data_IF_253175236352
#
_entry.id   IF_253175236352
#
_cell.length_a   1.000
_cell.length_b   1.000
_cell.length_c   1.000
_cell.angle_alpha   90.00
_cell.angle_beta   90.00
_cell.angle_gamma   90.00
#
_symmetry.space_group_name_H-M   'P 1'
#
loop_
_entity.id
_entity.type
_entity.pdbx_description
1 polymer ?
#
# COMPACT_ATOMS: atom_id res chain seq x y z
N UNK A 1 4.88 -1.68 12.11
CA UNK A 1 3.66 -1.46 12.55
C UNK A 1 3.75 -1.52 13.80
N UNK A 2 3.74 -0.86 15.19
CA UNK A 2 3.64 -1.01 16.31
C UNK A 2 2.13 -1.00 17.07
N UNK A 3 1.38 -2.12 16.90
CA UNK A 3 0.10 -2.30 17.28
C UNK A 3 -0.18 -2.75 18.78
N UNK A 4 -1.00 -2.30 20.09
CA UNK A 4 -1.58 -3.19 20.86
C UNK A 4 -1.81 -4.83 20.61
N UNK A 5 -1.27 -5.15 22.09
CA UNK A 5 -2.14 -6.62 21.59
C UNK A 5 -3.65 -6.66 21.02
N UNK A 6 -3.63 -6.72 20.16
CA UNK A 6 -4.98 -7.01 19.15
C UNK A 6 -5.61 -8.23 19.38
N UNK A 7 -6.68 -7.92 19.65
CA UNK A 7 -8.14 -8.93 20.39
C UNK A 7 -8.35 -9.43 19.26
N UNK A 8 -8.48 -10.53 18.80
CA UNK A 8 -9.09 -11.46 17.80
C UNK A 8 -10.75 -10.69 18.21
N UNK A 9 -12.06 -10.34 17.06
CA UNK A 9 -13.06 -9.91 17.29
C UNK A 9 -14.20 -11.02 18.06
N UNK A 10 -14.95 -11.51 18.40
CA UNK A 10 -15.81 -12.45 18.39
C UNK A 10 -16.45 -12.43 17.02
N UNK A 11 -16.79 -13.75 16.33
CA UNK A 11 -17.05 -14.47 15.14
C UNK A 11 -15.60 -14.83 13.88
N UNK A 12 -14.72 -13.79 14.13
CA UNK A 12 -13.77 -13.98 13.28
C UNK A 12 -13.04 -15.34 13.29
N UNK A 13 -12.48 -16.05 11.96
CA UNK A 13 -12.13 -17.07 11.79
C UNK A 13 -10.84 -17.10 12.31
N UNK A 14 -10.04 -18.41 12.40
CA UNK A 14 -8.70 -18.73 13.03
C UNK A 14 -7.50 -17.63 12.22
N UNK A 15 -7.49 -16.99 10.72
CA UNK A 15 -6.77 -16.15 10.08
C UNK A 15 -7.64 -14.99 10.20
N UNK A 16 -8.67 -14.39 11.40
CA UNK A 16 -9.34 -13.26 11.03
C UNK A 16 -10.27 -13.15 10.12
N UNK A 17 -10.42 -13.97 9.24
CA UNK A 17 -11.60 -13.89 8.17
C UNK A 17 -12.70 -13.49 8.52
N UNK A 18 -13.77 -12.98 8.49
CA UNK A 18 -15.29 -12.50 8.30
C UNK A 18 -16.00 -12.83 7.02
N UNK A 19 -17.33 -13.04 6.92
CA UNK A 19 -18.31 -12.84 6.16
C UNK A 19 -17.77 -11.46 5.11
N UNK A 20 -17.84 -11.22 4.22
CA UNK A 20 -17.99 -9.60 3.62
C UNK A 20 -19.33 -8.91 4.16
N UNK A 21 -20.65 -9.87 3.83
CA UNK A 21 -22.09 -9.16 4.14
C UNK A 21 -22.51 -8.48 3.73
N UNK A 22 -21.93 -8.72 1.84
CA UNK A 22 -22.55 -7.37 1.62
C UNK A 22 -23.47 -6.96 1.14
N UNK A 23 -24.73 -7.40 1.35
CA UNK A 23 -26.19 -7.33 1.58
C UNK A 23 -26.54 -6.02 3.09
N UNK A 24 -25.74 -6.34 3.84
CA UNK A 24 -25.37 -5.55 4.79
C UNK A 24 -25.47 -4.01 4.69
N UNK A 25 -24.42 -3.71 3.87
CA UNK A 25 -24.02 -2.42 2.83
C UNK A 25 -25.58 -1.30 3.14
N UNK A 26 -25.20 -0.22 3.72
CA UNK A 26 -25.99 0.81 3.42
C UNK A 26 -26.27 1.36 1.90
N UNK A 27 -27.41 1.69 1.29
CA UNK A 27 -27.06 2.78 -0.27
C UNK A 27 -26.41 3.83 0.13
N UNK A 28 -26.26 4.43 2.08
CA UNK A 28 -25.26 5.52 1.37
C UNK A 28 -23.85 5.10 1.77
N UNK A 29 -23.58 4.25 2.23
CA UNK A 29 -22.13 3.29 1.58
C UNK A 29 -21.47 2.62 0.59
N UNK A 30 -22.63 2.61 -0.17
CA UNK A 30 -22.33 2.20 -1.47
C UNK A 30 -22.52 3.84 -2.58
N UNK A 31 -22.94 4.40 -2.06
CA UNK A 31 -23.26 5.92 -2.78
C UNK A 31 -21.65 6.56 -2.54
N UNK A 32 -21.22 6.50 -1.13
CA UNK A 32 -19.99 7.24 -0.63
C UNK A 32 -18.91 6.08 -1.40
N UNK A 33 -18.75 5.28 -2.10
CA UNK A 33 -17.71 3.96 -3.19
C UNK A 33 -17.78 4.76 -4.24
N UNK A 34 -19.06 5.03 -4.48
CA UNK A 34 -19.35 5.65 -6.45
C UNK A 34 -18.91 7.12 -6.06
N UNK A 35 -19.04 7.79 -5.00
CA UNK A 35 -18.34 9.35 -4.53
C UNK A 35 -16.93 9.37 -5.18
N UNK A 36 -16.04 8.14 -4.04
CA UNK A 36 -14.74 7.85 -4.14
C UNK A 36 -14.30 7.82 -5.33
N UNK A 37 -15.22 7.00 -6.05
CA UNK A 37 -14.45 5.78 -7.31
C UNK A 37 -14.26 7.00 -8.23
N UNK A 38 -15.50 7.60 -8.78
CA UNK A 38 -15.59 8.94 -9.79
C UNK A 38 -14.55 10.07 -9.43
N UNK A 39 -13.87 10.17 -8.41
CA UNK A 39 -13.22 11.46 -7.90
C UNK A 39 -11.79 11.22 -8.10
N UNK A 40 -11.30 9.87 -7.67
CA UNK A 40 -10.48 9.43 -8.46
C UNK A 40 -9.53 8.68 -9.54
N UNK A 41 -10.65 8.27 -10.40
CA UNK A 41 -10.60 7.72 -11.90
C UNK A 41 -11.07 9.08 -12.68
N UNK A 42 -11.10 9.94 -12.21
CA UNK A 42 -10.86 12.13 -13.05
C UNK A 42 -10.19 11.99 -12.79
N UNK A 43 -8.84 11.69 -11.56
CA UNK A 43 -8.11 12.37 -11.21
C UNK A 43 -6.68 11.64 -11.76
N UNK A 44 -6.69 10.09 -12.13
CA UNK A 44 -5.77 9.16 -12.34
C UNK A 44 -4.67 9.43 -13.12
N UNK A 45 -5.80 9.25 -14.53
CA UNK A 45 -5.12 9.54 -16.05
C UNK A 45 -4.06 10.51 -15.98
N UNK A 46 -3.02 9.70 -16.66
CA UNK A 46 -1.44 10.85 -16.72
C UNK A 46 -0.72 10.76 -14.84
N UNK A 47 -0.98 10.41 -14.11
CA UNK A 47 -0.44 10.33 -13.10
C UNK A 47 -0.12 8.93 -12.34
N UNK A 48 -1.17 8.29 -12.74
CA UNK A 48 -0.67 6.54 -12.20
C UNK A 48 0.22 5.71 -13.21
N UNK A 49 0.58 4.70 -12.36
CA UNK A 49 0.78 3.92 -13.60
C UNK A 49 0.45 3.23 -14.63
N UNK A 50 0.29 2.75 -15.97
CA UNK A 50 -0.27 2.56 -17.20
C UNK A 50 -1.45 0.62 -16.39
N UNK A 51 -0.29 -0.21 -15.51
CA UNK A 51 -0.82 -1.43 -14.80
C UNK A 51 -1.80 -1.17 -13.59
N UNK A 52 -1.85 0.11 -12.92
CA UNK A 52 -3.10 0.50 -12.11
C UNK A 52 -4.43 0.59 -13.49
N UNK A 53 -4.19 1.01 -13.87
CA UNK A 53 -5.46 1.81 -14.97
C UNK A 53 -6.09 0.43 -15.70
N UNK A 54 -5.15 0.03 -16.11
CA UNK A 54 -5.45 -1.26 -16.98
C UNK A 54 -6.21 -2.61 -15.86
N UNK A 55 -5.54 -2.50 -15.10
CA UNK A 55 -6.00 -3.09 -14.05
C UNK A 55 -7.46 -2.64 -13.00
N UNK A 56 -8.07 -1.34 -13.49
CA UNK A 56 -9.45 -0.60 -12.81
C UNK A 56 -10.68 -1.46 -13.40
N UNK A 57 -10.48 -2.14 -14.86
CA UNK A 57 -11.36 -2.67 -14.63
C UNK A 57 -11.89 -4.27 -14.19
N UNK A 58 -10.67 -4.47 -13.44
CA UNK A 58 -11.41 -5.68 -12.56
C UNK A 58 -12.28 -5.30 -11.45
N UNK A 59 -12.43 -3.76 -10.94
CA UNK A 59 -13.13 -3.44 -9.73
C UNK A 59 -14.50 -2.89 -10.66
N UNK A 60 -14.69 -3.27 -12.05
CA UNK A 60 -15.91 -2.82 -12.63
C UNK A 60 -17.08 -4.48 -12.64
N UNK A 61 -17.35 -4.42 -11.52
CA UNK A 61 -18.39 -5.73 -11.08
C UNK A 61 -19.81 -5.27 -11.94
N UNK A 62 -20.93 -6.34 -11.62
CA UNK A 62 -22.00 -6.55 -12.02
C UNK A 62 -22.87 -5.80 -11.36
N UNK A 63 -22.35 -5.06 -10.15
CA UNK A 63 -23.36 -4.05 -9.08
C UNK A 63 -22.90 -3.05 -9.31
N UNK A 64 -23.49 -1.82 -9.33
CA UNK A 64 -22.43 -0.70 -8.51
C UNK A 64 -22.38 -0.61 -7.09
N UNK A 65 -21.72 0.69 -6.46
CA UNK A 65 -20.85 0.67 -5.58
C UNK A 65 -20.07 -0.07 -4.70
N UNK A 66 -19.85 -0.48 -3.75
CA UNK A 66 -18.70 -1.59 -2.66
C UNK A 66 -19.04 -2.70 -3.66
N UNK A 67 -17.52 -3.48 -3.90
CA UNK A 67 -17.55 -4.39 -4.93
C UNK A 67 -17.90 -5.88 -3.95
N UNK A 68 -18.48 -6.42 -4.91
CA UNK A 68 -18.81 -7.68 -3.86
C UNK A 68 -17.25 -8.59 -3.97
N UNK A 69 -16.76 -9.26 -2.87
CA UNK A 69 -15.72 -9.62 -2.87
C UNK A 69 -15.37 -11.37 -3.56
N UNK A 70 -16.84 -12.01 -3.50
CA UNK A 70 -16.83 -13.29 -4.40
C UNK A 70 -16.50 -13.31 -5.44
N UNK A 71 -17.21 -11.77 -6.49
CA UNK A 71 -17.38 -11.62 -8.08
C UNK A 71 -15.81 -11.34 -8.22
N UNK A 72 -15.06 -10.17 -7.20
CA UNK A 72 -13.69 -9.73 -7.56
C UNK A 72 -12.50 -10.55 -7.30
N UNK A 73 -12.77 -11.97 -6.38
CA UNK A 73 -12.07 -13.26 -6.21
C UNK A 73 -12.02 -13.81 -7.20
N UNK A 74 -13.38 -14.29 -7.59
CA UNK A 74 -13.66 -14.52 -9.54
C UNK A 74 -12.24 -14.40 -10.14
N UNK A 75 -12.68 -12.59 -10.82
CA UNK A 75 -11.77 -12.53 -11.77
C UNK A 75 -10.27 -12.43 -11.32
N UNK A 76 -9.81 -11.98 -9.90
CA UNK A 76 -8.47 -11.81 -9.22
C UNK A 76 -8.21 -13.22 -9.49
N UNK A 77 -8.45 -14.85 -9.17
CA UNK A 77 -8.40 -15.80 -9.24
C UNK A 77 -7.95 -16.45 -10.92
N UNK A 78 -8.68 -15.89 -11.55
CA UNK A 78 -8.43 -15.95 -13.09
C UNK A 78 -6.94 -15.34 -13.88
N UNK A 79 -6.93 -14.18 -13.35
CA UNK A 79 -5.74 -13.14 -13.69
C UNK A 79 -4.53 -14.24 -13.19
N UNK A 80 -4.35 -13.83 -12.10
CA UNK A 80 -3.02 -14.65 -10.89
C UNK A 80 -3.46 -15.23 -9.77
N UNK A 81 -4.31 -15.62 -9.71
CA UNK A 81 -4.63 -16.73 -8.69
C UNK A 81 -4.49 -16.13 -7.22
N UNK A 82 -4.89 -14.86 -7.33
CA UNK A 82 -5.17 -13.78 -5.79
C UNK A 82 -6.45 -13.75 -5.65
N UNK A 83 -7.03 -13.48 -4.40
CA UNK A 83 -8.59 -13.44 -3.91
C UNK A 83 -8.08 -12.22 -2.34
N UNK A 84 -9.71 -11.34 -2.66
CA UNK A 84 -9.57 -10.54 -1.56
C UNK A 84 -10.35 -11.28 -0.34
N UNK A 85 -10.62 -11.39 1.16
CA UNK A 85 -10.88 -11.48 1.85
C UNK A 85 -11.25 -10.64 3.11
N UNK A 86 -12.14 -10.23 3.72
CA UNK A 86 -13.12 -9.25 4.38
C UNK A 86 -12.08 -9.95 5.95
N UNK A 87 -11.62 -8.89 6.45
CA UNK A 87 -11.39 -9.24 7.85
C UNK A 87 -11.96 -7.49 8.51
N UNK A 88 -11.80 -7.99 10.07
CA UNK A 88 -12.84 -6.69 10.84
C UNK A 88 -11.90 -5.45 10.66
N UNK A 89 -11.05 -5.12 10.31
CA UNK A 89 -9.72 -3.95 10.27
C UNK A 89 -8.36 -4.61 10.65
N UNK A 90 -7.54 -3.89 11.07
CA UNK A 90 -6.13 -4.29 11.44
C UNK A 90 -6.32 -5.72 11.29
N UNK A 91 -5.84 -6.68 10.87
CA UNK A 91 -4.89 -7.87 11.60
C UNK A 91 -3.46 -8.22 12.36
N UNK A 92 -3.20 -9.14 13.61
CA UNK A 92 -1.76 -8.86 13.63
C UNK A 92 -0.91 -9.54 12.09
N UNK A 93 0.73 -8.72 12.22
CA UNK A 93 1.46 -9.02 11.21
C UNK A 93 1.65 -10.84 11.00
N UNK A 94 1.82 -11.56 11.71
CA UNK A 94 1.80 -13.17 11.42
C UNK A 94 0.58 -13.00 10.18
N UNK A 95 -0.76 -13.00 10.69
CA UNK A 95 -1.66 -13.17 9.85
C UNK A 95 -1.99 -12.58 9.03
N UNK A 96 -1.32 -11.43 8.55
CA UNK A 96 -1.26 -10.44 7.42
C UNK A 96 -0.41 -11.11 6.14
N UNK A 97 0.90 -11.03 6.66
CA UNK A 97 2.06 -12.15 5.86
C UNK A 97 1.48 -13.43 5.54
N UNK A 98 1.11 -13.85 6.53
CA UNK A 98 0.39 -15.93 5.90
C UNK A 98 -0.70 -15.38 4.79
N UNK A 99 -1.66 -14.84 5.17
CA UNK A 99 -2.72 -14.02 3.55
C UNK A 99 -1.64 -13.78 2.44
N UNK A 100 -1.00 -13.18 2.31
CA UNK A 100 -0.39 -12.51 1.31
C UNK A 100 0.68 -13.41 0.10
N UNK A 101 1.28 -14.66 1.69
CA UNK A 101 2.49 -15.55 1.35
C UNK A 101 1.72 -16.67 0.19
N UNK A 102 -0.11 -16.88 0.38
CA UNK A 102 -0.95 -17.78 -0.20
C UNK A 102 -1.87 -16.75 -1.03
N UNK A 103 -1.51 -15.61 -1.71
CA UNK A 103 -2.43 -14.98 -2.34
C UNK A 103 -3.83 -14.65 -2.13
N UNK A 104 -3.69 -14.04 -0.89
CA UNK A 104 -5.38 -13.74 -0.29
C UNK A 104 -4.66 -12.40 0.41
N UNK A 105 -5.86 -11.37 -0.45
CA UNK A 105 -5.42 -9.83 0.20
C UNK A 105 -6.51 -9.51 0.82
N UNK A 106 -6.00 -8.90 2.03
CA UNK A 106 -6.97 -8.72 3.39
C UNK A 106 -7.39 -7.23 3.00
N UNK A 107 -9.00 -6.96 3.70
CA UNK A 107 -9.46 -5.82 3.43
C UNK A 107 -10.18 -5.78 4.12
N UNK A 108 -10.45 -4.40 4.88
CA UNK A 108 -11.57 -3.75 6.04
C UNK A 108 -12.57 -3.87 5.32
N UNK A 109 -13.67 -4.33 6.15
CA UNK A 109 -15.33 -4.56 5.80
C UNK A 109 -16.07 -3.53 6.05
N UNK A 110 -15.45 -2.26 6.02
CA UNK A 110 -16.32 -1.37 6.49
C UNK A 110 -16.24 0.22 4.92
N UNK A 111 -16.57 0.91 5.12
CA UNK A 111 -16.21 2.37 4.42
C UNK A 111 -16.61 4.04 5.07
N UNK A 112 -15.59 4.65 4.91
CA UNK A 112 -15.40 5.80 5.44
C UNK A 112 -16.55 6.74 5.58
N UNK A 113 -16.80 7.55 6.20
CA UNK A 113 -18.38 7.93 6.34
C UNK A 113 -18.34 9.39 5.18
N UNK A 114 -19.08 10.25 4.42
CA UNK A 114 -19.48 11.12 3.82
C UNK A 114 -18.38 12.03 4.82
N UNK A 115 -18.41 12.57 6.47
CA UNK A 115 -17.79 13.20 7.03
C UNK A 115 -16.26 13.58 6.68
N UNK A 116 -15.51 12.07 6.36
CA UNK A 116 -14.63 11.40 6.43
C UNK A 116 -13.92 11.17 5.03
N UNK A 117 -14.26 11.43 3.80
CA UNK A 117 -14.08 11.41 2.58
C UNK A 117 -12.83 12.15 1.82
N UNK A 118 -12.05 12.99 2.41
CA UNK A 118 -10.68 13.70 2.31
C UNK A 118 -9.72 13.31 3.29
N UNK A 119 -10.23 12.11 4.15
CA UNK A 119 -8.98 11.31 5.22
C UNK A 119 -9.53 10.40 6.15
N UNK A 120 -9.18 9.61 6.53
CA UNK A 120 -9.59 8.78 7.38
C UNK A 120 -8.15 8.06 7.93
N UNK A 121 -7.88 8.04 8.95
CA UNK A 121 -6.54 7.32 9.69
C UNK A 121 -6.71 5.72 9.48
N UNK A 122 -7.43 5.00 9.54
CA UNK A 122 -7.99 3.39 9.43
C UNK A 122 -8.16 3.02 7.77
N UNK A 123 -7.32 1.92 7.38
CA UNK A 123 -7.51 1.53 5.88
C UNK A 123 -8.98 1.24 6.41
N UNK A 124 -10.27 1.81 4.85
CA UNK A 124 -11.35 1.18 4.96
C UNK A 124 -11.19 0.43 3.29
N UNK A 125 -12.23 0.26 3.02
CA UNK A 125 -12.88 -0.34 2.16
C UNK A 125 -12.17 -0.17 0.90
N UNK A 126 -12.78 1.06 0.61
CA UNK A 126 -11.97 1.86 0.05
C UNK A 126 -10.35 1.68 -0.26
N UNK A 127 -9.49 2.43 0.61
CA UNK A 127 -8.63 2.06 0.43
C UNK A 127 -7.62 0.78 0.04
N UNK A 128 -8.08 0.13 0.79
CA UNK A 128 -7.66 -1.63 0.42
C UNK A 128 -8.43 -1.98 -0.58
N UNK A 129 -9.22 -1.51 -0.82
CA UNK A 129 -9.89 -2.57 -2.40
C UNK A 129 -9.57 -1.72 -3.79
N UNK A 130 -9.78 -0.65 -3.66
CA UNK A 130 -9.37 1.08 -4.31
C UNK A 130 -7.76 0.80 -4.72
N UNK A 131 -7.70 0.80 -3.62
CA UNK A 131 -5.89 1.32 -3.93
C UNK A 131 -4.64 0.03 -4.10
N UNK A 132 -4.95 -1.33 -3.74
CA UNK A 132 -4.17 -2.00 -3.98
C UNK A 132 -4.66 -2.96 -4.73
N UNK A 133 -6.05 -3.66 -5.11
CA UNK A 133 -6.51 -4.78 -5.80
C UNK A 133 -5.90 -4.60 -7.43
N UNK A 134 -6.18 -2.95 -7.90
CA UNK A 134 -6.21 -3.14 -9.43
C UNK A 134 -4.49 -3.79 -10.14
N UNK A 135 -3.11 -3.35 -8.93
CA UNK A 135 -2.33 -4.09 -9.36
C UNK A 135 -2.26 -5.42 -9.39
N UNK A 136 -3.16 -6.06 -8.37
CA UNK A 136 -3.06 -7.66 -8.19
C UNK A 136 -3.24 -8.08 -9.51
N UNK A 137 -4.04 -7.34 -10.53
CA UNK A 137 -3.92 -8.40 -11.80
C UNK A 137 -2.30 -8.30 -12.80
N UNK A 138 -1.61 -7.59 -12.10
CA UNK A 138 -0.34 -7.42 -13.01
C UNK A 138 0.46 -8.59 -12.35
N UNK A 139 0.80 -9.32 -13.12
CA UNK A 139 1.42 -10.72 -12.76
C UNK A 139 2.60 -10.38 -11.57
N UNK A 140 3.91 -9.70 -11.99
CA UNK A 140 4.88 -9.04 -11.35
C UNK A 140 4.82 -8.89 -10.15
N UNK A 141 3.88 -7.92 -9.91
CA UNK A 141 3.23 -7.54 -9.52
C UNK A 141 2.54 -7.73 -7.82
N UNK A 142 2.06 -8.56 -8.14
CA UNK A 142 1.28 -10.30 -7.62
C UNK A 142 2.29 -10.78 -7.49
N UNK A 143 2.97 -11.49 -8.07
CA UNK A 143 3.92 -12.13 -7.29
C UNK A 143 5.22 -11.62 -6.04
N UNK A 144 5.21 -10.17 -6.46
CA UNK A 144 5.77 -9.46 -5.36
C UNK A 144 5.20 -9.26 -3.99
N UNK A 145 4.13 -9.18 -4.25
CA UNK A 145 3.12 -9.29 -2.92
C UNK A 145 3.21 -10.29 -2.05
N UNK A 146 3.58 -11.49 -3.37
CA UNK A 146 3.63 -12.80 -2.56
C UNK A 146 5.17 -13.34 -1.93
N UNK A 147 5.64 -12.55 -2.71
CA UNK A 147 7.38 -12.85 -2.36
C UNK A 147 7.20 -12.11 -1.14
N UNK A 148 7.06 -11.07 -0.55
CA UNK A 148 6.64 -10.34 0.60
C UNK A 148 5.89 -11.13 1.79
N UNK A 149 5.04 -10.98 1.39
CA UNK A 149 4.35 -12.32 2.37
C UNK A 149 4.97 -13.33 3.01
N UNK A 150 5.87 -14.01 2.16
CA UNK A 150 6.86 -15.04 2.33
C UNK A 150 7.86 -14.69 3.27
N UNK A 151 8.48 -13.30 2.71
CA UNK A 151 9.47 -13.04 3.57
C UNK A 151 9.20 -12.45 4.81
N UNK A 152 7.96 -12.03 4.95
CA UNK A 152 7.13 -11.61 6.13
C UNK A 152 7.30 -12.63 7.55
N UNK A 153 6.44 -14.01 7.03
CA UNK A 153 7.19 -15.02 7.85
C UNK A 153 8.68 -15.54 8.55
N UNK A 154 9.80 -15.26 7.59
CA UNK A 154 10.87 -15.47 7.81
C UNK A 154 10.80 -14.57 8.54
N UNK A 155 11.05 -13.18 8.27
CA UNK A 155 11.26 -11.63 9.27
C UNK A 155 10.91 -11.77 10.75
N UNK A 156 9.58 -12.56 10.98
CA UNK A 156 9.60 -12.28 12.50
C UNK A 156 9.82 -13.70 13.17
N UNK A 157 10.58 -15.00 12.72
CA UNK A 157 11.20 -15.10 13.34
C UNK A 157 13.10 -14.82 13.30
N UNK A 158 13.15 -13.82 12.37
CA UNK A 158 14.18 -12.88 13.09
C UNK A 158 14.10 -11.48 13.86
N UNK A 159 12.90 -11.02 14.22
CA UNK A 159 12.98 -9.52 15.11
C UNK A 159 12.79 -8.70 13.96
N UNK A 160 12.94 -8.85 11.98
CA UNK A 160 13.10 -7.73 11.47
C UNK A 160 11.59 -7.37 11.41
N UNK A 161 10.60 -7.61 11.57
CA UNK A 161 9.38 -6.95 10.88
C UNK A 161 9.24 -5.64 10.56
N UNK A 162 9.89 -4.59 12.03
CA UNK A 162 10.13 -3.00 11.30
C UNK A 162 10.16 -2.79 9.86
N UNK A 163 11.85 -3.70 9.86
CA UNK A 163 12.35 -3.46 8.51
C UNK A 163 11.53 -3.93 7.59
N UNK A 164 10.50 -5.34 7.26
CA UNK A 164 9.77 -5.30 6.23
C UNK A 164 8.53 -4.14 6.10
N UNK A 165 7.81 -3.62 7.12
CA UNK A 165 6.73 -3.02 7.29
C UNK A 165 7.34 -1.52 6.83
N UNK A 166 8.71 -1.18 6.87
CA UNK A 166 9.21 -0.26 5.88
C UNK A 166 9.04 -0.32 4.48
N UNK A 167 9.69 -1.60 4.19
CA UNK A 167 9.79 -1.82 2.54
C UNK A 167 8.37 -1.65 2.39
N UNK A 168 7.69 -2.38 2.98
CA UNK A 168 5.57 -1.97 2.43
C UNK A 168 4.89 -0.84 2.13
N UNK A 169 5.73 -0.13 3.76
CA UNK A 169 5.30 1.43 3.56
C UNK A 169 5.82 2.10 2.25
N UNK A 170 6.91 1.77 1.73
CA UNK A 170 7.52 3.18 0.67
C UNK A 170 7.72 2.15 -0.48
N UNK A 171 6.95 1.18 -0.58
CA UNK A 171 6.67 0.55 -2.22
C UNK A 171 4.99 0.31 -2.12
N UNK A 172 4.44 -0.47 -1.76
CA UNK A 172 2.95 -0.82 -1.94
C UNK A 172 2.08 0.30 -1.20
N UNK A 173 2.35 1.24 -0.21
CA UNK A 173 1.47 2.05 0.07
C UNK A 173 1.80 3.54 -0.24
N UNK A 174 3.11 3.72 -0.33
CA UNK A 174 3.98 4.89 -0.75
C UNK A 174 4.76 4.92 -1.98
N UNK A 175 4.47 4.27 -2.54
CA UNK A 175 5.52 4.22 -3.66
C UNK A 175 5.30 4.94 -5.06
N UNK A 176 6.47 5.02 -5.84
CA UNK A 176 6.44 6.03 -7.31
C UNK A 176 6.94 5.07 -8.43
N UNK A 177 6.84 5.07 -9.47
CA UNK A 177 7.51 4.41 -10.42
C UNK A 177 8.08 4.91 -12.03
N UNK A 178 9.11 4.84 -12.13
CA UNK A 178 9.77 5.82 -13.41
C UNK A 178 8.63 4.85 -14.30
N UNK A 179 7.83 5.51 -15.10
CA UNK A 179 7.49 5.23 -16.62
C UNK A 179 7.41 6.26 -17.59
N UNK A 180 8.03 5.97 -18.61
CA UNK A 180 8.47 7.04 -19.88
C UNK A 180 9.77 8.29 -19.66
N UNK A 181 9.26 9.53 -19.49
CA UNK A 181 10.35 10.58 -18.89
C UNK A 181 9.77 10.97 -17.55
N UNK A 182 8.55 10.39 -17.41
CA UNK A 182 8.09 11.10 -15.49
C UNK A 182 8.30 9.80 -14.41
N UNK A 183 7.39 10.10 -13.68
CA UNK A 183 6.76 9.70 -12.21
C UNK A 183 5.50 9.31 -12.41
N UNK A 184 4.98 8.11 -11.88
CA UNK A 184 4.11 7.52 -11.98
C UNK A 184 3.88 7.14 -10.36
N UNK A 185 2.64 7.28 -10.04
CA UNK A 185 1.55 6.85 -9.00
C UNK A 185 1.22 4.97 -9.20
N UNK A 186 1.91 4.30 -7.46
CA UNK A 186 1.26 3.29 -7.71
C UNK A 186 1.04 2.74 -6.18
N UNK A 187 1.34 3.68 -5.21
CA UNK A 187 0.96 3.17 -3.78
C UNK A 187 -0.35 3.29 -3.50
N UNK A 188 -0.20 2.55 -2.75
CA UNK A 188 -2.26 1.84 -2.56
C UNK A 188 -2.36 3.47 -1.45
N UNK A 189 -1.92 3.71 -0.20
CA UNK A 189 -2.03 5.17 0.23
C UNK A 189 -2.44 6.23 -0.76
N UNK A 190 -1.45 6.57 -1.84
CA UNK A 190 -1.64 7.76 -2.72
C UNK A 190 -2.61 7.45 -3.60
N UNK A 191 -2.59 6.29 -4.32
CA UNK A 191 -3.80 6.54 -5.36
C UNK A 191 -4.96 6.53 -4.86
N UNK A 192 -5.48 6.22 -3.66
CA UNK A 192 -6.92 6.08 -2.72
C UNK A 192 -7.06 7.51 -2.25
N UNK A 193 -5.91 8.23 -2.35
CA UNK A 193 -5.93 9.72 -1.52
C UNK A 193 -5.95 10.98 -2.48
N UNK A 194 -6.74 11.75 -2.66
CA UNK A 194 -7.23 12.52 -4.11
C UNK A 194 -5.69 13.80 -3.15
N UNK A 195 -5.46 14.01 -2.11
CA UNK A 195 -4.23 14.91 -1.84
C UNK A 195 -3.21 14.94 -1.51
N UNK A 196 -2.93 13.10 -1.32
CA UNK A 196 -2.25 12.45 -1.46
C UNK A 196 -1.16 12.60 -2.62
N UNK A 197 -2.06 11.85 -3.52
CA UNK A 197 -1.75 12.18 -5.06
C UNK A 197 -1.17 13.15 -5.30
N UNK A 198 -2.02 14.08 -5.19
CA UNK A 198 -1.40 15.70 -5.71
C UNK A 198 -0.43 16.40 -5.65
N UNK A 199 0.03 15.48 -3.64
CA UNK A 199 1.85 15.91 -3.34
C UNK A 199 2.57 15.09 -3.60
N UNK A 200 2.64 13.96 -3.68
CA UNK A 200 3.35 13.13 -4.32
C UNK A 200 3.86 13.64 -5.90
N UNK A 201 3.49 14.15 -6.37
CA UNK A 201 4.13 14.38 -8.28
C UNK A 201 3.73 16.12 -7.53
N UNK A 202 3.22 16.67 -7.77
CA UNK A 202 3.25 18.19 -8.11
C UNK A 202 4.08 19.57 -7.11
N UNK A 203 3.92 18.82 -5.54
CA UNK A 203 4.64 19.71 -4.74
C UNK A 203 5.82 19.73 -4.47
N UNK A 204 6.85 20.78 -4.33
CA UNK A 204 8.02 20.65 -4.07
C UNK A 204 8.43 20.17 -2.90
N UNK A 205 7.99 20.47 -1.87
CA UNK A 205 8.03 19.88 -0.60
C UNK A 205 8.78 18.52 -0.27
N UNK A 206 8.37 17.02 -1.02
CA UNK A 206 8.46 15.69 -0.40
C UNK A 206 9.99 15.66 -1.44
N UNK A 207 11.09 15.25 -0.83
CA UNK A 207 11.67 14.53 -1.54
C UNK A 207 11.46 13.11 -2.25
N UNK A 208 12.24 12.94 -3.85
CA UNK A 208 11.58 11.49 -4.45
C UNK A 208 13.22 10.68 -4.87
N UNK A 209 13.63 10.02 -3.97
CA UNK A 209 14.45 9.45 -4.06
C UNK A 209 14.52 8.10 -4.90
N UNK A 210 15.61 7.26 -5.17
CA UNK A 210 15.86 5.97 -5.84
C UNK A 210 14.99 5.07 -5.01
N UNK A 211 14.71 4.08 -5.24
CA UNK A 211 14.69 2.91 -4.57
C UNK A 211 15.65 2.36 -4.28
N UNK A 212 16.56 2.13 -3.13
CA UNK A 212 17.57 0.90 -2.70
C UNK A 212 16.91 0.29 -1.37
N UNK A 213 17.18 -1.00 -1.25
CA UNK A 213 16.38 -1.55 -0.60
C UNK A 213 17.36 -2.10 1.04
N UNK A 214 18.26 -1.48 1.20
CA UNK A 214 18.99 -0.81 2.79
C UNK A 214 18.74 0.39 3.07
N UNK A 215 18.89 1.05 2.31
CA UNK A 215 17.87 2.35 2.54
C UNK A 215 17.01 2.46 3.20
N UNK A 216 16.33 2.11 2.50
CA UNK A 216 14.34 2.35 2.09
C UNK A 216 14.43 1.34 3.96
N UNK A 217 14.99 -0.14 3.63
CA UNK A 217 14.63 -0.41 5.66
C UNK A 217 15.04 0.11 6.38
N UNK A 218 16.15 1.18 6.34
CA UNK A 218 16.95 1.95 7.59
C UNK A 218 16.03 3.65 7.39
N UNK A 219 14.86 3.88 6.79
CA UNK A 219 14.32 5.01 6.52
C UNK A 219 12.86 4.92 7.36
N UNK A 220 12.93 5.74 8.41
CA UNK A 220 11.70 5.96 8.85
C UNK A 220 10.68 6.46 8.10
N UNK A 221 9.28 6.52 8.66
CA UNK A 221 8.12 6.46 8.11
C UNK A 221 7.43 7.21 9.06
N UNK A 222 6.12 7.90 8.57
CA UNK A 222 5.07 8.46 9.55
C UNK A 222 3.79 7.89 8.92
N UNK A 223 2.53 7.92 10.12
CA UNK A 223 1.54 7.52 9.90
C UNK A 223 0.17 8.53 9.89
N UNK A 224 0.83 9.54 9.84
CA UNK A 224 -0.46 10.64 10.50
C UNK A 224 -0.20 11.81 9.75
N UNK A 225 0.53 11.37 8.51
CA UNK A 225 0.85 13.20 7.50
C UNK A 225 1.03 12.72 6.56
N UNK A 226 1.15 13.95 5.37
CA UNK A 226 1.67 13.36 4.20
C UNK A 226 3.57 13.12 4.39
N UNK A 227 3.50 12.46 3.25
CA UNK A 227 5.29 11.92 3.15
C UNK A 227 6.16 12.66 3.24
N UNK A 228 7.17 12.84 3.71
CA UNK A 228 8.16 14.16 3.37
C UNK A 228 9.57 13.13 2.67
N UNK A 229 9.21 11.64 2.66
CA UNK A 229 10.18 10.73 1.23
C UNK A 229 8.98 9.89 0.44
N UNK A 230 9.21 10.21 -0.95
CA UNK A 230 8.67 8.90 -2.03
C UNK A 230 10.11 8.41 -2.22
N UNK A 231 9.57 6.50 -2.35
CA UNK A 231 10.54 6.11 -3.26
C UNK A 231 10.55 5.54 -4.71
N UNK A 232 11.22 5.92 -5.28
CA UNK A 232 10.87 5.90 -6.91
C UNK A 232 11.53 4.50 -7.54
N UNK A 233 10.54 3.46 -7.82
CA UNK A 233 11.07 2.54 -8.46
C UNK A 233 11.61 2.68 -9.85
N UNK A 234 12.32 1.57 -10.73
CA UNK A 234 12.52 1.69 -11.63
C UNK A 234 11.57 0.56 -12.77
N UNK A 235 11.10 -0.24 -12.07
CA UNK A 235 10.24 -1.33 -12.55
C UNK A 235 9.47 -2.34 -11.50
N UNK A 236 8.48 -2.62 -12.13
CA UNK A 236 8.27 -3.82 -11.59
C UNK A 236 8.99 -5.07 -10.68
N UNK A 237 9.85 -5.23 -12.35
CA UNK A 237 10.58 -6.66 -12.44
C UNK A 237 11.75 -6.28 -11.57
N UNK A 238 12.47 -4.72 -11.37
CA UNK A 238 12.95 -4.72 -10.01
C UNK A 238 12.78 -4.75 -8.95
N UNK A 239 11.94 -4.57 -8.76
CA UNK A 239 11.09 -4.71 -7.09
C UNK A 239 10.81 -5.73 -6.91
N UNK A 240 10.89 -6.80 -7.70
CA UNK A 240 10.11 -8.15 -7.38
C UNK A 240 11.85 -9.15 -7.55
N UNK A 241 12.54 -8.81 -8.32
CA UNK A 241 13.74 -9.57 -8.23
C UNK A 241 14.62 -9.24 -7.39
N UNK A 242 14.71 -7.86 -6.74
CA UNK A 242 15.54 -7.33 -5.42
C UNK A 242 15.13 -8.23 -4.10
N UNK A 243 13.41 -8.27 -4.41
CA UNK A 243 12.34 -9.17 -2.91
C UNK A 243 13.12 -10.57 -2.94
N UNK A 244 13.31 -11.37 -4.17
CA UNK A 244 13.67 -12.60 -4.43
C UNK A 244 14.81 -13.28 -4.51
N UNK A 245 16.01 -12.26 -4.94
CA UNK A 245 16.94 -12.86 -5.36
C UNK A 245 17.63 -12.15 -3.74
N UNK A 246 17.19 -11.60 -3.31
CA UNK A 246 17.89 -10.62 -1.85
C UNK A 246 18.14 -12.16 -0.65
N UNK A 247 18.75 -12.45 -0.05
CA UNK A 247 18.93 -13.14 0.82
C UNK A 247 18.68 -12.44 2.27
N UNK A 248 17.88 -11.70 2.80
CA UNK A 248 17.39 -11.02 3.63
C UNK A 248 17.91 -11.70 5.13
N UNK A 249 18.21 -13.11 5.68
CA UNK A 249 19.20 -12.70 6.69
C UNK A 249 20.68 -12.36 7.07
N UNK A 250 21.37 -12.30 6.07
CA UNK A 250 22.58 -11.64 5.89
C UNK A 250 22.08 -10.08 6.41
N UNK A 251 21.18 -9.70 5.40
CA UNK A 251 20.75 -8.26 4.74
C UNK A 251 20.12 -7.86 6.72
N UNK A 252 19.26 -8.34 7.40
CA UNK A 252 18.50 -7.86 8.32
C UNK A 252 19.85 -7.83 9.63
N UNK A 253 21.07 -8.96 9.36
CA UNK A 253 22.34 -8.67 10.43
C UNK A 253 23.51 -7.42 10.03
N UNK A 254 23.11 -7.33 9.04
CA UNK A 254 23.70 -6.07 8.86
C UNK A 254 23.41 -4.46 8.78
N UNK A 255 21.94 -4.73 8.90
CA UNK A 255 20.90 -3.44 9.26
C UNK A 255 20.63 -3.54 10.61
N UNK A 256 21.08 -4.39 11.23
CA UNK A 256 20.81 -4.18 13.11
C UNK A 256 21.59 -3.83 13.54
N UNK A 257 23.21 -3.55 12.69
CA UNK A 257 24.34 -2.78 13.51
C UNK A 257 24.04 -1.34 12.80
N UNK A 258 23.30 -0.80 11.91
CA UNK A 258 23.09 -0.10 11.11
C UNK A 258 22.16 1.35 11.91
N UNK A 259 22.61 2.36 12.31
CA UNK A 259 21.56 3.80 12.78
C UNK A 259 20.40 3.63 11.42
N UNK A 260 19.16 4.03 12.12
CA UNK A 260 18.17 4.41 10.95
C UNK A 260 18.42 5.89 10.93
N UNK A 261 17.48 6.17 9.74
CA UNK A 261 17.51 7.58 9.17
C UNK A 261 16.16 7.89 8.97
N UNK A 262 16.48 9.48 9.41
CA UNK A 262 15.34 10.14 9.42
C UNK A 262 14.62 10.33 8.52
N UNK A 263 13.20 10.79 8.70
CA UNK A 263 12.35 10.90 7.51
C UNK A 263 12.13 11.54 6.34
N UNK A 264 13.30 12.99 6.48
CA UNK A 264 13.41 13.79 5.72
C UNK A 264 15.21 13.58 5.33
N UNK A 265 15.96 12.96 5.63
CA UNK A 265 17.06 12.73 4.75
C UNK A 265 17.40 12.57 4.05
N UNK A 266 18.44 13.05 3.17
CA UNK A 266 19.14 12.28 1.68
C UNK A 266 20.09 11.93 2.42
N UNK A 267 20.98 11.00 2.01
CA UNK A 267 22.15 10.53 1.71
C UNK A 267 22.79 10.64 0.84
N UNK A 268 24.35 11.62 0.58
CA UNK A 268 24.98 11.54 -0.54
C UNK A 268 25.49 9.88 -1.85
N UNK A 269 24.42 9.15 -0.99
CA UNK A 269 24.83 8.14 -2.24
C UNK A 269 23.33 7.86 -2.80
N UNK A 270 22.05 8.46 -2.37
CA UNK A 270 21.17 8.21 -2.96
C UNK A 270 20.85 9.18 -3.84
N UNK A 271 20.34 8.23 -4.82
CA UNK A 271 20.06 8.39 -6.61
C UNK A 271 18.75 9.91 -6.24
N UNK A 272 18.71 10.97 -6.45
CA UNK A 272 17.93 12.23 -6.02
C UNK A 272 16.85 12.19 -7.27
N UNK A 273 15.62 12.16 -7.31
CA UNK A 273 14.92 13.25 -8.55
C UNK A 273 14.11 14.34 -8.33
N UNK A 274 13.75 14.47 -7.00
CA UNK A 274 13.51 15.68 -6.28
C UNK A 274 14.26 15.95 -5.33
N UNK A 275 14.90 17.12 -5.21
CA UNK A 275 15.35 17.84 -3.35
C UNK A 275 14.03 18.47 -3.08
N UNK A 276 13.45 18.23 -2.54
CA UNK A 276 12.34 18.40 -1.70
C UNK A 276 12.87 19.67 -0.66
N UNK A 277 11.90 20.31 -1.22
CA UNK A 277 11.97 21.46 0.33
C UNK A 277 11.47 21.55 1.57
N UNK A 278 11.05 20.40 2.10
CA UNK A 278 10.46 20.32 3.39
C UNK A 278 9.66 21.36 3.20
N UNK A 279 8.76 22.27 2.83
CA UNK A 279 8.09 23.69 3.48
C UNK A 279 7.07 22.90 4.03
N UNK A 280 6.46 21.81 3.80
CA UNK A 280 4.81 21.73 3.96
C UNK A 280 5.39 20.66 5.50
N UNK A 281 6.62 19.69 5.61
CA UNK A 281 6.73 19.50 7.48
C UNK A 281 7.39 20.60 8.77
N UNK A 282 7.71 21.66 7.73
CA UNK A 282 8.22 22.86 8.27
C UNK A 282 7.37 23.71 8.96
N UNK A 283 6.65 23.90 8.30
CA UNK A 283 5.30 25.06 8.66
C UNK A 283 4.51 24.62 9.56
N UNK A 284 4.08 22.91 9.67
CA UNK A 284 3.44 22.51 10.62
C UNK A 284 4.14 22.35 11.74
N UNK A 285 5.77 22.42 12.01
CA UNK A 285 6.37 22.29 13.32
C UNK A 285 6.54 23.94 13.73
N UNK A 286 6.42 24.30 12.97
CA UNK A 286 6.68 26.07 13.52
C UNK A 286 4.86 26.66 13.88
N UNK A 287 3.75 25.64 13.53
CA UNK A 287 2.61 26.23 14.43
C UNK A 287 1.70 25.90 15.27
#
# INVERSE_FOLDING_TARGET
MAHAELTRPEGAAKDWTIPQDWAAYTAEEHATWDRLFDRQVRMLPGRVTPEFLDGLDVLRLSKPGIPDFGELSDRLMKATGWQVVAVPGLVPDEVFFDHLANRRFVAGNFIRTPAQLDYLQEPDVFHDVFGHVPLLVHPVFADYMQAYGVGGQRAAGLGAIDRLSRLYWYTVEFGLVRSGEGLRLYGAGIVSSFTESAFALDDPSPNRIGFDLKRLMRTKYRIDDFQQNYFVIDSFEDLLDQTLNTDFGPLYTELTGQPDIEIETILPADRVYTEGTQAYARAKVAA
#
